data_IF_444333563778
#
_entry.id   IF_444333563778
#
_cell.length_a   1.000
_cell.length_b   1.000
_cell.length_c   1.000
_cell.angle_alpha   90.00
_cell.angle_beta   90.00
_cell.angle_gamma   90.00
#
_symmetry.space_group_name_H-M   'P 1'
#
loop_
_entity.id
_entity.type
_entity.pdbx_description
1 polymer ?
#
# COMPACT_ATOMS: atom_id res chain seq x y z
N UNK A 1 34.22 -36.21 2.01
CA UNK A 1 33.76 -36.26 0.37
C UNK A 1 32.34 -36.00 1.04
N UNK A 2 31.98 -34.77 0.83
CA UNK A 2 31.62 -33.79 -0.24
C UNK A 2 31.91 -32.54 -0.26
N UNK A 3 32.72 -31.39 -0.71
CA UNK A 3 32.83 -30.10 -0.93
C UNK A 3 31.32 -29.50 -1.73
N UNK A 4 31.23 -28.17 -1.24
CA UNK A 4 30.89 -27.38 -2.08
C UNK A 4 29.28 -26.65 -1.64
N UNK A 5 28.84 -25.55 -1.50
CA UNK A 5 28.76 -24.46 -1.43
C UNK A 5 27.87 -23.12 -1.25
N UNK A 6 27.99 -22.18 -0.36
CA UNK A 6 26.73 -21.28 -0.50
C UNK A 6 27.23 -20.36 0.64
N UNK A 7 27.73 -19.32 0.32
CA UNK A 7 27.97 -17.88 1.41
C UNK A 7 26.52 -17.38 1.38
N UNK A 8 26.36 -17.21 3.08
CA UNK A 8 25.76 -16.40 3.67
C UNK A 8 26.58 -15.19 4.26
N UNK A 9 26.84 -14.34 3.39
CA UNK A 9 27.42 -12.50 4.34
C UNK A 9 26.56 -12.15 5.16
N UNK A 10 27.10 -12.03 7.10
CA UNK A 10 26.00 -11.50 7.56
C UNK A 10 25.75 -12.56 8.60
N UNK A 11 27.19 -12.01 9.53
CA UNK A 11 27.42 -12.42 11.31
C UNK A 11 26.63 -13.50 11.63
N UNK A 12 26.35 -14.84 11.78
CA UNK A 12 26.01 -15.33 12.92
C UNK A 12 26.41 -16.74 12.96
N UNK A 13 28.27 -17.34 13.35
CA UNK A 13 27.93 -18.97 13.56
C UNK A 13 27.12 -19.33 14.68
N UNK A 14 26.38 -20.33 14.42
CA UNK A 14 26.03 -21.49 15.07
C UNK A 14 26.90 -22.38 15.04
N UNK A 15 28.25 -22.83 15.85
CA UNK A 15 28.63 -24.32 15.86
C UNK A 15 28.99 -24.62 16.94
N UNK A 16 27.83 -24.93 17.36
CA UNK A 16 28.01 -26.18 18.54
C UNK A 16 26.49 -26.89 18.82
N UNK A 17 26.58 -27.92 18.69
CA UNK A 17 25.71 -29.38 19.05
C UNK A 17 24.86 -28.87 20.57
N UNK A 18 25.22 -28.20 21.50
CA UNK A 18 25.06 -27.80 22.79
C UNK A 18 23.73 -26.65 22.95
N UNK A 19 23.84 -25.74 21.45
CA UNK A 19 23.11 -25.08 21.51
C UNK A 19 21.44 -25.58 20.48
N UNK A 20 21.54 -26.27 19.64
CA UNK A 20 20.62 -27.03 19.32
C UNK A 20 19.39 -28.04 20.38
N UNK A 21 19.90 -28.66 21.19
CA UNK A 21 19.28 -28.57 22.64
C UNK A 21 18.65 -28.14 23.48
N UNK A 22 18.94 -26.53 23.52
CA UNK A 22 18.41 -25.32 24.38
C UNK A 22 17.23 -25.01 23.44
N UNK A 23 16.90 -24.97 22.11
CA UNK A 23 15.77 -24.66 21.11
C UNK A 23 14.99 -25.23 21.65
N UNK A 24 14.97 -26.74 21.54
CA UNK A 24 13.75 -27.97 21.74
C UNK A 24 13.23 -27.65 23.08
N UNK A 25 13.95 -27.29 24.32
CA UNK A 25 13.25 -26.89 25.51
C UNK A 25 12.42 -25.73 25.72
N UNK A 26 13.42 -24.63 25.01
CA UNK A 26 12.70 -23.21 24.71
C UNK A 26 11.10 -23.31 23.73
N UNK A 27 11.35 -24.20 22.98
CA UNK A 27 10.11 -24.68 21.91
C UNK A 27 9.10 -25.12 23.00
N UNK A 28 9.71 -26.03 23.65
CA UNK A 28 8.58 -26.60 24.51
C UNK A 28 8.00 -26.06 25.31
N UNK A 29 8.71 -25.01 26.47
CA UNK A 29 8.33 -24.34 27.28
C UNK A 29 7.08 -23.18 26.44
N UNK A 30 7.61 -22.70 25.65
CA UNK A 30 6.86 -21.39 24.61
C UNK A 30 5.78 -22.39 24.00
N UNK A 31 5.74 -23.23 23.45
CA UNK A 31 4.37 -23.87 23.26
C UNK A 31 3.19 -24.26 24.23
N UNK A 32 3.71 -24.04 25.69
CA UNK A 32 2.77 -24.30 26.81
C UNK A 32 2.25 -22.87 27.18
N UNK A 33 2.70 -21.82 26.58
CA UNK A 33 1.97 -20.35 26.70
C UNK A 33 0.76 -20.03 25.43
N UNK A 34 1.48 -20.51 24.33
CA UNK A 34 0.88 -20.17 22.92
C UNK A 34 0.95 -21.46 22.01
N UNK A 35 0.10 -21.77 20.84
CA UNK A 35 0.50 -22.28 19.54
C UNK A 35 1.53 -21.55 18.33
N UNK A 36 1.74 -20.11 18.41
CA UNK A 36 2.30 -19.24 17.93
C UNK A 36 3.55 -18.41 18.63
N UNK A 37 4.88 -18.89 18.20
CA UNK A 37 5.99 -18.66 18.51
C UNK A 37 6.64 -17.52 17.48
N UNK A 38 7.27 -16.50 17.46
CA UNK A 38 7.94 -15.62 16.58
C UNK A 38 9.15 -15.48 17.16
N UNK A 39 10.35 -15.77 16.23
CA UNK A 39 11.73 -15.66 16.13
C UNK A 39 12.33 -14.42 17.30
N UNK A 40 11.48 -13.09 17.53
CA UNK A 40 11.91 -11.73 18.24
C UNK A 40 11.58 -12.36 19.72
N UNK A 41 10.75 -13.27 19.93
CA UNK A 41 10.52 -13.62 21.71
C UNK A 41 11.42 -14.60 22.21
N UNK A 42 12.28 -15.83 20.86
CA UNK A 42 13.05 -16.24 21.33
C UNK A 42 14.46 -15.67 21.67
N UNK A 43 14.72 -14.57 20.58
CA UNK A 43 15.45 -13.59 20.86
C UNK A 43 15.61 -12.33 22.16
N UNK A 44 14.63 -12.45 22.62
CA UNK A 44 14.47 -11.61 23.90
C UNK A 44 14.93 -12.38 24.74
N UNK A 45 14.62 -13.36 25.23
CA UNK A 45 15.04 -14.49 26.19
C UNK A 45 16.21 -14.85 26.22
N UNK A 46 16.62 -14.81 25.05
CA UNK A 46 18.21 -15.40 25.02
C UNK A 46 18.69 -13.90 25.45
N UNK A 47 18.15 -12.87 24.88
CA UNK A 47 19.02 -11.32 25.32
C UNK A 47 19.24 -11.26 26.77
N UNK A 48 18.11 -11.38 27.42
CA UNK A 48 18.19 -11.14 29.31
C UNK A 48 18.66 -11.58 29.90
N UNK A 49 19.00 -12.87 29.50
CA UNK A 49 20.19 -13.98 30.47
C UNK A 49 21.13 -13.59 30.43
N UNK A 50 21.73 -12.87 29.55
CA UNK A 50 23.61 -12.18 28.88
C UNK A 50 23.55 -10.75 30.03
N UNK A 51 22.27 -9.69 29.88
CA UNK A 51 22.34 -8.43 30.86
C UNK A 51 22.27 -8.18 31.76
N UNK A 52 21.55 -10.13 32.41
CA UNK A 52 21.80 -9.87 34.25
C UNK A 52 23.25 -10.17 34.53
N UNK A 53 24.82 -9.92 33.40
CA UNK A 53 25.82 -9.91 34.33
C UNK A 53 26.11 -8.03 34.11
N UNK A 54 25.43 -7.38 33.66
CA UNK A 54 26.10 -5.96 33.14
C UNK A 54 25.22 -4.80 34.40
N UNK A 55 26.08 -4.25 35.51
CA UNK A 55 25.39 -3.07 36.38
C UNK A 55 25.24 -1.99 35.23
N UNK A 56 24.34 -2.20 34.28
CA UNK A 56 24.00 -0.61 33.65
C UNK A 56 22.36 -0.19 33.61
N UNK A 57 22.39 -0.08 35.09
CA UNK A 57 20.91 0.59 35.84
C UNK A 57 21.26 1.41 35.77
N UNK A 58 21.92 2.66 35.40
CA UNK A 58 22.22 4.14 35.49
C UNK A 58 22.05 4.18 33.99
N UNK A 59 21.56 3.89 33.18
CA UNK A 59 21.66 3.87 31.43
C UNK A 59 19.98 3.36 31.35
N UNK A 60 19.50 2.85 32.00
CA UNK A 60 18.37 2.14 31.17
C UNK A 60 17.19 2.86 31.36
N UNK A 61 16.99 4.35 31.16
CA UNK A 61 16.25 5.29 31.24
C UNK A 61 16.00 5.88 30.00
N UNK A 62 16.19 5.50 28.85
CA UNK A 62 16.43 6.37 27.80
C UNK A 62 16.45 5.14 26.20
N UNK A 63 15.75 4.15 26.27
CA UNK A 63 14.81 3.51 25.21
C UNK A 63 13.72 3.13 25.48
N UNK A 64 12.76 4.62 25.41
CA UNK A 64 11.57 4.55 24.27
C UNK A 64 12.11 3.83 23.25
N UNK A 65 11.03 3.04 22.47
CA UNK A 65 11.62 2.38 20.96
C UNK A 65 12.24 3.68 20.35
N UNK A 66 13.11 4.00 19.83
CA UNK A 66 14.08 5.14 19.34
C UNK A 66 13.99 4.42 17.88
N UNK A 67 13.11 4.00 17.21
CA UNK A 67 12.77 4.85 16.67
C UNK A 67 11.50 5.99 16.48
N UNK A 68 11.70 7.11 17.57
CA UNK A 68 10.74 8.39 17.65
C UNK A 68 11.63 8.24 15.99
N UNK A 69 10.52 7.93 15.04
CA UNK A 69 10.86 8.57 14.06
C UNK A 69 10.53 10.43 14.33
N UNK A 70 11.27 10.95 15.31
CA UNK A 70 10.82 12.56 14.54
C UNK A 70 10.07 12.51 13.63
N UNK A 71 8.89 13.20 14.12
CA UNK A 71 7.24 12.90 13.18
C UNK A 71 8.34 13.67 11.57
N UNK A 72 8.30 13.00 10.56
CA UNK A 72 9.02 13.31 9.37
C UNK A 72 7.57 13.50 8.76
N UNK A 73 8.07 14.90 8.84
CA UNK A 73 6.98 15.77 7.68
C UNK A 73 7.21 15.29 6.58
N UNK A 74 6.27 14.32 6.12
CA UNK A 74 5.99 13.29 5.07
C UNK A 74 4.66 14.02 4.11
N UNK A 75 4.83 15.27 3.02
CA UNK A 75 4.00 15.53 2.96
C UNK A 75 3.58 15.02 1.47
N UNK A 76 2.40 14.34 1.67
CA UNK A 76 2.08 14.12 0.27
C UNK A 76 0.95 15.82 -0.03
N UNK A 77 1.92 15.71 -1.09
CA UNK A 77 0.74 16.84 -2.16
C UNK A 77 0.06 16.21 -3.42
N UNK A 78 -1.15 16.82 -3.36
CA UNK A 78 -1.93 16.52 -4.27
C UNK A 78 -3.26 17.79 -4.12
N UNK A 79 -4.32 17.65 -5.24
CA UNK A 79 -5.44 18.64 -5.29
C UNK A 79 -6.50 18.28 -4.03
N UNK A 80 -7.65 18.90 -3.32
CA UNK A 80 -8.23 18.86 -2.47
C UNK A 80 -9.43 17.90 -3.11
N UNK A 81 -8.85 16.84 -3.78
CA UNK A 81 -10.25 15.96 -4.17
C UNK A 81 -9.24 14.23 -3.86
N UNK A 82 -9.95 13.28 -3.40
CA UNK A 82 -9.41 12.08 -3.85
C UNK A 82 -8.81 11.71 -4.62
N UNK A 83 -9.16 11.32 -5.63
CA UNK A 83 -8.25 11.06 -7.21
C UNK A 83 -7.34 9.78 -7.04
N UNK A 84 -5.82 10.25 -7.62
CA UNK A 84 -4.50 9.52 -7.81
C UNK A 84 -4.37 9.14 -6.25
N UNK A 85 -4.44 10.50 -5.14
CA UNK A 85 -4.05 10.15 -4.53
C UNK A 85 -4.52 9.24 -3.24
N UNK A 86 -5.99 9.05 -3.17
CA UNK A 86 -6.57 8.59 -1.99
C UNK A 86 -6.41 7.40 -1.54
N UNK A 87 -5.69 6.48 -2.27
CA UNK A 87 -5.33 4.90 -1.96
C UNK A 87 -4.07 5.03 -1.41
N UNK A 88 -3.46 6.54 -1.37
CA UNK A 88 -2.13 6.96 -0.43
C UNK A 88 -2.28 7.04 0.66
N UNK A 89 -3.47 8.03 1.09
CA UNK A 89 -3.95 8.74 2.13
C UNK A 89 -4.27 7.47 2.56
N UNK A 90 -5.28 6.97 2.07
CA UNK A 90 -6.03 5.61 3.29
C UNK A 90 -4.47 4.76 3.77
N UNK A 91 -3.87 4.38 2.44
CA UNK A 91 -2.61 3.10 3.10
C UNK A 91 -1.60 3.77 4.61
N UNK A 92 -1.31 5.48 4.42
CA UNK A 92 -1.12 6.05 5.16
C UNK A 92 -1.37 6.26 6.50
N UNK A 93 -3.09 6.49 7.06
CA UNK A 93 -4.07 6.18 7.66
C UNK A 93 -4.18 5.27 8.15
N UNK A 94 -4.34 3.99 7.28
CA UNK A 94 -5.10 2.72 7.73
C UNK A 94 -3.17 2.35 8.80
N UNK A 95 -1.81 2.40 8.24
CA UNK A 95 -0.88 2.21 8.69
C UNK A 95 -0.63 3.27 9.97
N UNK A 96 -1.25 3.91 10.10
CA UNK A 96 -1.17 5.06 11.46
C UNK A 96 0.32 5.83 11.29
N UNK A 97 0.23 5.88 9.96
CA UNK A 97 1.81 6.85 9.44
C UNK A 97 1.33 8.61 9.74
N UNK A 98 2.31 8.84 10.27
CA UNK A 98 1.54 10.58 10.54
C UNK A 98 1.96 10.85 8.68
N UNK A 99 1.52 11.90 8.61
CA UNK A 99 1.66 12.58 7.25
C UNK A 99 0.77 14.15 6.91
N UNK A 100 1.44 15.00 5.75
CA UNK A 100 0.95 15.99 5.84
C UNK A 100 0.48 15.90 4.62
N UNK A 101 -1.14 16.62 4.35
CA UNK A 101 -2.25 16.11 3.83
C UNK A 101 -1.94 17.70 2.78
N UNK A 102 -0.63 17.97 2.01
CA UNK A 102 -0.66 19.10 1.76
C UNK A 102 -1.49 19.01 -0.02
N UNK A 103 -2.69 20.28 0.41
CA UNK A 103 -3.76 20.18 -0.66
C UNK A 103 -3.59 21.58 -1.49
N UNK A 104 -3.40 21.08 -2.70
CA UNK A 104 -2.68 22.66 -3.62
C UNK A 104 -4.22 22.47 -4.80
N UNK A 105 -4.14 24.30 -4.76
CA UNK A 105 -4.93 24.02 -6.41
C UNK A 105 -4.19 24.24 -7.62
N UNK A 106 -5.13 24.16 -8.68
CA UNK A 106 -4.58 24.47 -10.46
C UNK A 106 -3.49 25.28 -10.09
N UNK A 107 -3.47 26.43 -9.63
CA UNK A 107 -3.15 27.93 -9.90
C UNK A 107 -1.91 27.16 -8.95
N UNK A 108 -1.35 27.06 -8.15
CA UNK A 108 -0.36 26.53 -7.14
C UNK A 108 0.75 25.47 -8.16
N UNK A 109 -0.32 23.98 -8.68
CA UNK A 109 0.70 23.32 -9.22
C UNK A 109 1.28 23.80 -10.42
N UNK A 110 0.55 25.41 -11.29
CA UNK A 110 1.25 25.55 -12.13
C UNK A 110 2.56 26.66 -12.18
N UNK A 111 2.20 26.96 -10.67
CA UNK A 111 3.46 27.77 -10.30
C UNK A 111 4.89 27.37 -9.65
N UNK A 112 4.39 25.97 -9.33
CA UNK A 112 5.33 24.97 -8.98
C UNK A 112 5.56 23.42 -9.96
N UNK A 113 5.18 23.55 -11.13
CA UNK A 113 5.00 22.76 -11.95
C UNK A 113 6.41 21.81 -12.49
N UNK A 114 6.97 22.63 -12.34
CA UNK A 114 8.81 22.60 -12.77
C UNK A 114 9.80 22.36 -11.82
N UNK A 115 8.97 22.44 -10.53
CA UNK A 115 10.07 21.67 -10.09
C UNK A 115 9.78 20.36 -9.37
N UNK A 116 8.47 19.74 -9.82
CA UNK A 116 8.41 18.51 -9.43
C UNK A 116 8.61 17.20 -10.59
N UNK A 117 8.98 16.34 -9.77
CA UNK A 117 9.24 15.44 -10.81
C UNK A 117 7.90 14.88 -11.99
N UNK A 118 8.75 15.29 -13.25
CA UNK A 118 7.79 14.63 -14.02
C UNK A 118 6.37 15.81 -14.55
N UNK A 119 6.81 17.12 -13.57
CA UNK A 119 5.86 17.60 -13.89
C UNK A 119 4.83 17.62 -13.08
N UNK A 120 4.04 16.86 -12.54
CA UNK A 120 2.84 16.01 -12.01
C UNK A 120 2.38 15.90 -10.84
N UNK A 121 1.29 15.64 -10.07
CA UNK A 121 0.88 15.23 -9.07
C UNK A 121 -0.06 13.57 -8.66
N UNK A 122 0.12 12.51 -7.99
CA UNK A 122 0.42 13.56 -6.90
C UNK A 122 2.58 12.98 -6.55
N UNK A 123 2.84 13.99 -5.49
CA UNK A 123 3.79 13.39 -5.08
C UNK A 123 4.13 13.25 -3.44
N UNK A 124 5.08 12.60 -2.87
CA UNK A 124 5.11 12.44 -1.63
C UNK A 124 6.79 12.51 -1.36
N UNK A 125 6.92 13.30 -0.60
CA UNK A 125 8.10 14.09 0.10
C UNK A 125 8.94 12.78 0.76
N UNK A 126 10.14 12.27 1.34
CA UNK A 126 10.73 11.49 2.21
C UNK A 126 12.41 11.87 2.40
N UNK A 127 12.73 11.72 3.45
CA UNK A 127 14.13 12.27 3.71
C UNK A 127 14.66 13.27 3.38
N UNK A 128 13.68 14.12 1.91
CA UNK A 128 14.31 15.77 1.32
C UNK A 128 14.23 15.01 0.10
N UNK A 129 13.78 13.72 -0.37
CA UNK A 129 13.42 13.21 -1.51
C UNK A 129 11.98 13.08 -2.12
N UNK A 130 11.58 13.82 -3.43
CA UNK A 130 10.66 14.33 -3.42
C UNK A 130 10.51 12.92 -4.57
N UNK A 131 9.02 12.13 -4.54
CA UNK A 131 8.96 11.20 -5.58
C UNK A 131 7.28 11.29 -5.84
N UNK A 132 7.55 11.12 -6.92
CA UNK A 132 6.44 10.91 -8.29
C UNK A 132 5.76 9.67 -8.36
N UNK A 133 4.67 9.70 -9.22
CA UNK A 133 3.82 7.97 -9.59
C UNK A 133 3.07 7.60 -8.35
N UNK A 134 1.82 7.68 -8.61
CA UNK A 134 1.02 7.55 -7.59
C UNK A 134 0.97 6.08 -6.69
N UNK A 135 0.97 4.60 -7.43
CA UNK A 135 0.85 3.57 -7.42
C UNK A 135 2.58 2.62 -7.02
N UNK A 136 3.77 3.90 -7.38
CA UNK A 136 4.77 3.41 -6.83
C UNK A 136 4.76 4.46 -5.21
N UNK A 137 4.59 5.26 -5.00
CA UNK A 137 4.43 6.13 -4.15
C UNK A 137 3.16 5.06 -2.75
N UNK A 138 2.15 4.62 -3.52
CA UNK A 138 1.29 3.44 -2.80
C UNK A 138 1.97 2.54 -2.40
N UNK A 139 3.04 1.48 -3.67
CA UNK A 139 3.45 0.60 -3.12
C UNK A 139 4.60 1.00 -1.51
N UNK A 140 5.37 1.54 -2.28
CA UNK A 140 6.21 2.70 -0.89
C UNK A 140 5.98 2.51 0.66
N UNK A 141 4.67 3.44 0.71
CA UNK A 141 3.63 3.07 1.81
C UNK A 141 3.00 2.15 2.38
N UNK A 142 2.41 1.31 1.04
CA UNK A 142 1.94 0.05 1.88
C UNK A 142 3.20 -0.76 2.43
N UNK A 143 4.47 -0.58 1.75
CA UNK A 143 5.51 -1.45 2.25
C UNK A 143 5.83 -1.17 3.75
N UNK A 144 6.23 -0.05 4.42
CA UNK A 144 6.00 0.74 5.51
C UNK A 144 5.02 0.03 6.37
N UNK A 145 3.57 0.33 5.94
CA UNK A 145 2.76 0.08 6.90
C UNK A 145 1.60 -1.32 6.87
N UNK A 146 2.94 -2.60 6.21
CA UNK A 146 2.41 -3.40 6.02
C UNK A 146 1.16 -4.35 5.23
N UNK A 147 0.79 -3.42 4.21
CA UNK A 147 -0.09 -3.05 2.99
C UNK A 147 0.17 -3.80 2.23
N UNK A 148 2.08 -3.79 2.15
CA UNK A 148 2.39 -4.39 0.37
C UNK A 148 3.23 -5.56 0.95
N UNK A 149 3.12 -6.75 0.84
CA UNK A 149 3.79 -8.10 1.34
C UNK A 149 5.00 -8.20 0.08
N UNK A 150 5.82 -7.04 0.55
CA UNK A 150 7.54 -7.56 0.04
C UNK A 150 8.47 -9.04 0.09
N UNK A 151 8.04 -9.35 1.34
CA UNK A 151 8.81 -10.88 1.56
C UNK A 151 7.78 -12.12 0.90
N UNK A 152 6.83 -11.82 0.31
CA UNK A 152 5.52 -12.77 0.13
C UNK A 152 5.56 -12.42 -1.79
N UNK A 153 7.00 -13.13 -2.42
CA UNK A 153 6.86 -12.73 -3.74
C UNK A 153 5.82 -12.87 -4.94
N UNK A 154 5.07 -14.14 -4.35
CA UNK A 154 3.27 -14.58 -5.30
C UNK A 154 2.44 -13.12 -5.28
N UNK A 155 2.91 -12.73 -3.63
CA UNK A 155 1.81 -11.70 -3.10
C UNK A 155 2.27 -10.47 -4.06
N UNK A 156 3.09 -10.01 -3.74
CA UNK A 156 3.92 -8.59 -4.38
C UNK A 156 3.53 -8.61 -5.93
N UNK A 157 3.97 -9.63 -6.24
CA UNK A 157 4.26 -9.86 -8.11
C UNK A 157 2.31 -9.30 -8.43
N UNK A 158 1.53 -10.32 -8.12
CA UNK A 158 -0.16 -9.33 -7.68
C UNK A 158 -0.59 -8.47 -8.11
N UNK A 159 0.04 -7.70 -6.62
CA UNK A 159 -0.34 -6.15 -6.38
C UNK A 159 0.40 -5.31 -7.75
N UNK A 160 1.33 -6.04 -8.16
CA UNK A 160 2.58 -4.95 -9.47
C UNK A 160 1.51 -5.32 -10.86
N UNK A 161 0.88 -6.39 -10.51
CA UNK A 161 0.04 -6.38 -11.88
C UNK A 161 -0.98 -5.50 -12.11
N UNK A 162 -1.82 -5.85 -10.74
CA UNK A 162 -3.04 -4.45 -10.69
C UNK A 162 -2.60 -3.45 -10.71
N UNK A 163 -1.73 -2.77 -10.57
CA UNK A 163 -1.09 -1.83 -10.31
C UNK A 163 -1.09 -1.34 -12.17
N UNK A 164 -0.08 -2.13 -12.57
CA UNK A 164 0.23 -1.78 -14.35
C UNK A 164 -0.67 -2.11 -14.79
N UNK A 165 -1.95 -2.67 -14.56
CA UNK A 165 -3.15 -2.74 -15.70
C UNK A 165 -4.19 -1.39 -15.20
N UNK A 166 -4.10 -1.05 -13.90
CA UNK A 166 -4.61 0.21 -13.32
C UNK A 166 -4.19 1.56 -14.21
N UNK A 167 -2.61 1.64 -14.34
CA UNK A 167 -1.69 2.67 -14.54
C UNK A 167 -2.05 2.64 -16.02
N UNK A 168 -2.36 1.34 -17.01
CA UNK A 168 -2.74 1.42 -18.53
C UNK A 168 -4.06 2.07 -18.55
N UNK A 169 -4.88 1.63 -17.71
CA UNK A 169 -6.12 2.53 -17.85
C UNK A 169 -6.01 3.88 -17.72
N UNK A 170 -5.31 4.52 -17.18
CA UNK A 170 -5.17 6.15 -16.84
C UNK A 170 -4.46 6.39 -17.38
N UNK A 171 -3.28 5.89 -18.21
CA UNK A 171 -2.73 6.42 -19.44
C UNK A 171 -3.08 6.19 -21.03
N UNK A 172 -4.01 5.17 -20.62
CA UNK A 172 -4.98 5.02 -22.12
C UNK A 172 -5.14 6.13 -22.34
N UNK A 173 -5.20 6.16 -24.18
CA UNK A 173 -5.49 7.32 -24.79
C UNK A 173 -7.29 7.08 -25.05
N UNK A 174 -8.54 6.68 -24.48
CA UNK A 174 -9.19 6.46 -24.26
C UNK A 174 -10.12 7.39 -22.88
N UNK A 175 -9.31 6.96 -21.47
CA UNK A 175 -9.33 7.78 -20.78
C UNK A 175 -8.93 9.58 -20.74
N UNK A 176 -7.79 9.24 -21.61
CA UNK A 176 -6.46 10.95 -21.52
C UNK A 176 -7.61 12.12 -22.42
N UNK A 177 -8.17 11.16 -23.70
CA UNK A 177 -8.79 12.36 -24.84
C UNK A 177 -9.80 12.64 -23.98
N UNK A 178 -11.01 11.35 -23.42
CA UNK A 178 -11.62 12.00 -22.46
C UNK A 178 -11.72 12.88 -21.55
N UNK A 179 -10.51 12.75 -20.83
CA UNK A 179 -10.75 13.77 -19.36
C UNK A 179 -10.09 15.13 -19.62
N UNK A 180 -9.31 15.09 -20.81
CA UNK A 180 -8.83 16.30 -21.06
C UNK A 180 -9.59 17.42 -22.24
N UNK A 181 -10.34 16.70 -22.50
CA UNK A 181 -11.38 17.29 -23.69
C UNK A 181 -11.95 18.64 -23.48
N UNK A 182 -11.82 19.78 -23.84
CA UNK A 182 -12.61 20.86 -23.54
C UNK A 182 -14.16 21.28 -24.05
N UNK A 183 -14.11 20.43 -25.30
CA UNK A 183 -15.72 20.65 -25.59
C UNK A 183 -16.66 19.74 -25.30
N UNK A 184 -17.33 20.21 -24.98
CA UNK A 184 -18.68 19.13 -23.21
C UNK A 184 -18.98 18.10 -24.51
N UNK A 185 -19.75 18.61 -26.00
CA UNK A 185 -20.26 18.18 -26.70
C UNK A 185 -19.34 16.43 -27.27
N UNK A 186 -18.22 16.77 -27.31
CA UNK A 186 -17.10 15.95 -27.87
C UNK A 186 -16.69 14.97 -26.60
N UNK A 187 -16.94 16.17 -25.36
CA UNK A 187 -16.31 14.49 -24.13
C UNK A 187 -17.25 14.07 -24.05
N UNK A 188 -18.61 13.86 -23.96
CA UNK A 188 -19.58 13.14 -23.72
C UNK A 188 -19.50 12.46 -24.86
N UNK A 189 -19.33 12.28 -25.96
CA UNK A 189 -19.26 11.31 -27.14
C UNK A 189 -17.62 10.40 -26.61
N UNK A 190 -16.34 10.75 -26.37
CA UNK A 190 -15.96 10.09 -26.03
C UNK A 190 -15.83 9.41 -24.61
N UNK A 191 -16.37 9.83 -23.50
CA UNK A 191 -16.62 9.33 -22.53
C UNK A 191 -17.98 7.98 -22.27
N UNK A 192 -18.87 8.70 -23.71
CA UNK A 192 -19.42 7.10 -23.97
C UNK A 192 -19.03 5.98 -24.39
N UNK A 193 -17.95 6.22 -25.42
CA UNK A 193 -17.06 5.27 -25.81
C UNK A 193 -16.39 4.50 -24.92
N UNK A 194 -15.60 5.28 -23.43
CA UNK A 194 -14.68 5.02 -22.79
C UNK A 194 -15.70 4.11 -21.52
N UNK A 195 -16.71 4.25 -21.57
CA UNK A 195 -17.96 3.44 -20.79
C UNK A 195 -18.39 2.01 -21.58
N UNK A 196 -18.36 1.88 -23.10
CA UNK A 196 -18.53 1.22 -24.09
C UNK A 196 -17.65 0.00 -24.22
N UNK A 197 -16.20 0.24 -24.16
CA UNK A 197 -14.85 -0.24 -25.03
C UNK A 197 -13.80 0.17 -23.27
N UNK A 198 -13.22 0.75 -23.23
CA UNK A 198 -12.13 0.29 -22.39
C UNK A 198 -12.33 -0.10 -21.06
N UNK A 199 -13.09 0.97 -20.49
CA UNK A 199 -13.48 0.86 -18.80
C UNK A 199 -14.08 -0.56 -18.71
N UNK A 200 -15.13 -1.07 -19.31
CA UNK A 200 -15.39 -2.32 -19.05
C UNK A 200 -14.19 -3.28 -19.40
N UNK A 201 -13.90 -2.96 -20.43
CA UNK A 201 -12.73 -4.47 -20.49
C UNK A 201 -11.07 -4.40 -19.45
N UNK A 202 -10.95 -3.22 -19.24
CA UNK A 202 -10.13 -3.11 -17.78
C UNK A 202 -10.67 -3.60 -16.64
N UNK A 203 -11.86 -3.33 -16.16
CA UNK A 203 -12.54 -4.13 -15.44
C UNK A 203 -12.77 -5.84 -15.76
N UNK A 204 -12.90 -6.05 -16.75
CA UNK A 204 -13.60 -7.67 -17.00
C UNK A 204 -11.99 -8.01 -16.62
N UNK A 205 -10.59 -7.52 -17.05
CA UNK A 205 -9.52 -7.90 -16.60
C UNK A 205 -9.04 -8.22 -15.25
N UNK A 206 -9.24 -6.74 -14.65
CA UNK A 206 -9.11 -6.74 -13.20
C UNK A 206 -9.95 -8.36 -12.48
N UNK A 207 -11.67 -8.00 -12.77
CA UNK A 207 -12.73 -8.93 -12.17
C UNK A 207 -11.92 -10.57 -12.35
N UNK A 208 -11.55 -11.19 -12.98
CA UNK A 208 -11.45 -11.94 -14.25
C UNK A 208 -9.75 -12.60 -13.22
N UNK A 209 -8.81 -11.67 -12.56
CA UNK A 209 -7.44 -12.11 -12.24
C UNK A 209 -7.80 -12.15 -10.42
N UNK A 210 -8.89 -11.08 -10.28
CA UNK A 210 -9.09 -11.06 -8.35
C UNK A 210 -9.94 -12.38 -8.07
N UNK A 211 -10.75 -12.96 -8.81
CA UNK A 211 -11.54 -13.96 -8.98
C UNK A 211 -10.89 -15.15 -8.68
N UNK A 212 -9.20 -15.35 -9.39
CA UNK A 212 -8.53 -16.80 -9.03
C UNK A 212 -7.59 -16.55 -7.92
N UNK A 213 -7.80 -15.49 -7.48
CA UNK A 213 -6.45 -15.10 -5.98
C UNK A 213 -7.60 -15.95 -4.97
N UNK A 214 -8.37 -14.70 -4.11
CA UNK A 214 -9.28 -14.73 -3.25
C UNK A 214 -10.14 -14.32 -3.31
N UNK A 215 -11.78 -14.92 -2.20
CA UNK A 215 -12.67 -14.58 -2.43
C UNK A 215 -13.01 -13.29 -2.08
N UNK A 216 -12.27 -12.68 -0.91
CA UNK A 216 -12.47 -11.27 0.03
C UNK A 216 -11.86 -10.13 -0.89
N UNK A 217 -10.49 -10.39 -0.34
CA UNK A 217 -9.17 -9.55 -0.80
C UNK A 217 -9.02 -9.82 -2.31
N UNK A 218 -8.82 -8.74 -2.68
CA UNK A 218 -7.74 -8.64 -4.29
C UNK A 218 -6.53 -9.55 -4.64
N UNK A 219 -6.00 -9.53 -3.44
CA UNK A 219 -4.53 -10.27 -3.36
C UNK A 219 -3.63 -10.20 -1.48
N UNK A 220 -3.86 -11.68 -1.72
CA UNK A 220 -3.53 -12.10 -0.19
C UNK A 220 -4.81 -12.57 0.72
N UNK A 221 -4.66 -13.04 1.79
CA UNK A 221 -6.07 -12.96 2.90
C UNK A 221 -6.60 -11.96 3.70
N UNK A 222 -5.63 -10.41 3.43
CA UNK A 222 -6.40 -9.28 4.15
C UNK A 222 -5.91 -8.23 3.32
N UNK A 223 -5.98 -6.49 4.09
CA UNK A 223 -6.46 -5.93 3.04
C UNK A 223 -4.96 -5.55 2.51
N UNK A 224 -4.64 -5.01 1.12
CA UNK A 224 -3.55 -4.84 0.73
C UNK A 224 -3.60 -3.22 0.20
N UNK A 225 -2.48 -3.22 -0.76
CA UNK A 225 -2.40 -1.94 -1.43
C UNK A 225 -3.24 -2.01 -3.12
N UNK A 226 -3.52 -3.39 -3.60
CA UNK A 226 -4.34 -3.47 -4.40
C UNK A 226 -5.87 -3.34 -4.66
N UNK A 227 -6.08 -3.60 -2.95
CA UNK A 227 -7.82 -3.20 -2.75
C UNK A 227 -7.89 -1.97 -2.74
N UNK A 228 -7.11 -1.48 -2.07
CA UNK A 228 -6.85 0.24 -1.78
C UNK A 228 -7.19 0.94 -3.80
N UNK A 229 -6.09 0.28 -4.64
CA UNK A 229 -6.01 1.30 -5.96
C UNK A 229 -7.43 0.43 -6.83
N UNK A 230 -7.99 -0.50 -6.21
CA UNK A 230 -9.38 -0.90 -7.15
C UNK A 230 -10.61 -0.02 -6.66
N UNK A 231 -10.46 -0.46 -5.13
CA UNK A 231 -11.88 1.06 -4.51
C UNK A 231 -11.30 1.79 -5.22
N UNK A 232 -10.35 2.59 -5.19
CA UNK A 232 -10.28 4.34 -6.01
C UNK A 232 -10.47 4.09 -7.43
N UNK A 233 -10.29 3.00 -8.21
CA UNK A 233 -10.45 3.07 -9.46
C UNK A 233 -12.04 2.89 -9.98
N UNK A 234 -12.96 2.39 -8.66
CA UNK A 234 -14.07 1.98 -9.06
C UNK A 234 -14.85 2.90 -8.25
N UNK A 235 -14.56 3.90 -7.28
CA UNK A 235 -15.19 5.33 -6.59
C UNK A 235 -15.42 6.31 -7.88
N UNK A 236 -13.99 6.19 -8.57
CA UNK A 236 -14.38 7.47 -9.53
C UNK A 236 -15.61 7.34 -10.22
N UNK A 237 -16.09 6.35 -10.73
CA UNK A 237 -17.02 5.79 -12.00
C UNK A 237 -18.08 5.42 -10.81
N UNK A 238 -18.17 4.98 -9.81
CA UNK A 238 -19.58 4.88 -8.90
C UNK A 238 -19.82 6.16 -8.49
N UNK A 239 -18.94 7.34 -8.21
CA UNK A 239 -19.38 8.56 -7.73
C UNK A 239 -20.32 9.38 -8.87
N UNK A 240 -20.45 9.36 -9.68
CA UNK A 240 -20.99 10.19 -10.75
C UNK A 240 -20.45 11.19 -11.22
N UNK A 241 -19.04 11.45 -10.97
CA UNK A 241 -18.67 12.64 -10.85
C UNK A 241 -17.98 12.80 -12.64
N UNK A 242 -18.04 11.82 -12.88
CA UNK A 242 -17.33 11.94 -14.83
C UNK A 242 -18.62 11.52 -15.39
N UNK A 243 -19.34 12.76 -15.46
CA UNK A 243 -20.15 12.86 -16.05
C UNK A 243 -20.30 12.69 -17.80
N UNK A 244 -21.29 11.99 -18.24
CA UNK A 244 -21.88 10.91 -19.37
C UNK A 244 -20.71 9.46 -19.22
N UNK A 245 -20.13 8.85 -18.04
CA UNK A 245 -19.93 7.35 -17.94
C UNK A 245 -21.21 7.04 -16.88
N UNK A 246 -21.51 5.94 -17.19
CA UNK A 246 -22.83 5.68 -16.28
C UNK A 246 -22.40 5.01 -15.38
N UNK A 247 -22.76 4.77 -13.57
CA UNK A 247 -22.52 4.74 -12.51
C UNK A 247 -22.88 2.84 -12.96
N UNK A 248 -23.55 2.72 -13.66
CA UNK A 248 -24.50 1.17 -13.63
C UNK A 248 -22.76 0.52 -14.80
N UNK A 249 -21.85 1.22 -15.22
CA UNK A 249 -20.80 0.34 -15.92
C UNK A 249 -19.89 -0.48 -15.11
N UNK A 250 -19.92 -0.03 -13.89
CA UNK A 250 -19.30 -0.88 -12.60
C UNK A 250 -20.25 -2.51 -12.34
N UNK A 251 -21.59 -2.07 -12.51
CA UNK A 251 -22.48 -3.39 -12.05
C UNK A 251 -22.16 -4.53 -12.41
N UNK A 252 -21.63 -4.99 -13.36
CA UNK A 252 -21.35 -6.80 -14.04
C UNK A 252 -20.74 -6.85 -12.84
N UNK A 253 -19.48 -6.27 -12.11
CA UNK A 253 -18.15 -6.76 -11.60
C UNK A 253 -18.00 -7.14 -10.38
N UNK A 254 -18.91 -7.87 -9.66
CA UNK A 254 -19.23 -8.18 -8.63
C UNK A 254 -17.96 -9.00 -7.55
N UNK A 255 -16.86 -9.30 -7.85
CA UNK A 255 -15.84 -9.43 -7.44
C UNK A 255 -15.03 -8.08 -7.24
N UNK A 256 -14.96 -7.11 -7.81
CA UNK A 256 -14.53 -5.80 -7.35
C UNK A 256 -14.89 -5.06 -6.62
N UNK A 257 -16.61 -5.14 -6.82
CA UNK A 257 -17.90 -4.55 -5.96
C UNK A 257 -17.65 -4.64 -4.26
N UNK A 258 -17.40 -6.05 -4.38
CA UNK A 258 -17.46 -6.78 -3.36
C UNK A 258 -15.89 -6.45 -2.45
N UNK A 259 -14.51 -6.06 -3.09
CA UNK A 259 -13.44 -5.76 -2.80
C UNK A 259 -13.48 -4.09 -2.39
N UNK A 260 -14.78 -3.19 -2.86
CA UNK A 260 -14.90 -2.13 -2.52
C UNK A 260 -15.40 -1.60 -1.64
N UNK A 261 -16.29 -3.00 -1.50
CA UNK A 261 -17.16 -2.51 0.07
C UNK A 261 -16.38 -3.23 1.10
N UNK A 262 -15.21 -4.29 1.42
CA UNK A 262 -14.47 -4.54 1.78
C UNK A 262 -13.58 -3.30 2.34
N UNK A 263 -12.89 -2.59 1.63
CA UNK A 263 -12.57 -1.43 2.08
C UNK A 263 -13.25 -0.38 2.32
N UNK A 264 -14.39 -0.26 2.18
CA UNK A 264 -15.32 0.95 2.66
C UNK A 264 -15.72 0.52 3.68
N UNK A 265 -15.73 -0.32 4.37
CA UNK A 265 -16.14 -1.05 6.12
C UNK A 265 -15.65 -1.15 6.82
N UNK A 266 -13.94 -0.81 6.07
CA UNK A 266 -12.40 -0.59 7.40
C UNK A 266 -12.99 0.52 7.98
N UNK A 267 -13.22 0.23 9.35
CA UNK A 267 -12.78 0.98 10.52
C UNK A 267 -12.34 2.15 10.41
N UNK A 268 -10.62 2.49 9.94
CA UNK A 268 -9.84 3.62 9.67
C UNK A 268 -10.48 4.41 7.97
N UNK A 269 -11.44 3.69 7.00
CA UNK A 269 -11.84 4.29 6.05
C UNK A 269 -12.55 5.15 6.24
N UNK A 270 -13.92 4.77 7.49
CA UNK A 270 -14.52 5.70 8.05
C UNK A 270 -14.42 6.52 8.95
N UNK A 271 -13.02 6.69 9.57
CA UNK A 271 -12.57 7.65 10.49
C UNK A 271 -12.10 8.44 9.41
N UNK A 272 -11.23 8.47 8.81
CA UNK A 272 -10.64 9.23 7.32
C UNK A 272 -11.56 10.03 6.73
N UNK A 273 -12.87 9.41 6.03
CA UNK A 273 -13.93 10.05 5.76
C UNK A 273 -14.66 10.59 6.46
N UNK A 274 -14.66 11.09 7.76
CA UNK A 274 -15.35 11.58 8.69
C UNK A 274 -14.68 12.56 9.30
N UNK A 275 -13.00 12.82 8.15
CA UNK A 275 -12.04 14.05 9.07
C UNK A 275 -12.86 15.22 8.29
N UNK A 276 -12.38 16.61 8.50
CA UNK A 276 -12.53 17.47 7.62
C UNK A 276 -10.99 17.78 7.11
N UNK A 277 -11.26 17.85 6.08
CA UNK A 277 -9.85 18.10 4.39
C UNK A 277 -10.09 18.96 3.55
#
# INVERSE_FOLDING_TARGET
MFRYAGRLSGLYPVSSPIMALQVDEILHVLKAFSDDVLLHDIALYCWVKSIRKIKLAEQIDKHKCIVAVEAKDIPLTYFPFPGRAEPIRLALFIAGIPFDDERIDACELNRKRSTLPFNQLPVLEVDGEVVSQALGILRYVGTLGGLYSASKAKEAFRNDEVFALIDEFYSSYAWNASYFEADPAKQKQLRTRLAKETLPNTLSFLERRTSKWNERHAVGNSLTVADLAISSLLWTFRSGRILGVPVSVVAPFKKLLSIYDVVAEHPKVGEWGSMKH
#
